data_IF_161420624163
#
_entry.id   IF_161420624163
#
_cell.length_a   1.000
_cell.length_b   1.000
_cell.length_c   1.000
_cell.angle_alpha   90.00
_cell.angle_beta   90.00
_cell.angle_gamma   90.00
#
_symmetry.space_group_name_H-M   'P 1'
#
loop_
_entity.id
_entity.type
_entity.pdbx_description
1 polymer ?
#
# COMPACT_ATOMS: atom_id res chain seq x y z
N UNK A 1 -41.94 -20.65 -0.39
CA UNK A 1 -41.63 -19.74 -0.78
C UNK A 1 -41.91 -19.04 0.61
N UNK A 2 -40.70 -18.78 0.97
CA UNK A 2 -40.71 -17.60 2.36
C UNK A 2 -41.43 -16.05 2.30
N UNK A 3 -41.99 -16.21 3.38
CA UNK A 3 -42.78 -14.50 3.10
C UNK A 3 -41.94 -13.40 2.89
N UNK A 4 -40.88 -13.43 3.58
CA UNK A 4 -39.44 -12.47 2.67
C UNK A 4 -39.69 -12.50 1.32
N UNK A 5 -39.36 -13.69 0.31
CA UNK A 5 -39.14 -13.45 -0.51
C UNK A 5 -39.96 -13.16 -1.39
N UNK A 6 -41.42 -12.90 -1.35
CA UNK A 6 -42.42 -12.01 -1.78
C UNK A 6 -42.45 -10.65 -1.55
N UNK A 7 -41.78 -9.99 -0.89
CA UNK A 7 -41.70 -9.28 -0.20
C UNK A 7 -40.55 -8.15 -1.52
N UNK A 8 -39.34 -8.54 -1.67
CA UNK A 8 -38.51 -8.30 -2.75
C UNK A 8 -38.92 -8.41 -4.20
N UNK A 9 -39.30 -9.05 -4.67
CA UNK A 9 -40.25 -9.23 -6.19
C UNK A 9 -41.08 -7.87 -6.39
N UNK A 10 -41.64 -7.37 -4.93
CA UNK A 10 -42.76 -6.39 -5.10
C UNK A 10 -42.27 -5.42 -5.07
N UNK A 11 -40.58 -4.79 -4.16
CA UNK A 11 -39.84 -3.99 -3.79
C UNK A 11 -39.34 -3.55 -5.50
N UNK A 12 -38.46 -4.51 -6.00
CA UNK A 12 -37.68 -4.57 -7.00
C UNK A 12 -38.62 -3.97 -8.17
N UNK A 13 -40.21 -4.60 -8.36
CA UNK A 13 -40.78 -4.50 -9.63
C UNK A 13 -41.15 -2.89 -9.65
N UNK A 14 -41.28 -2.29 -8.49
CA UNK A 14 -42.09 -1.05 -7.99
C UNK A 14 -40.39 -0.03 -8.09
N UNK A 15 -39.55 -0.46 -8.35
CA UNK A 15 -38.31 0.59 -8.19
C UNK A 15 -37.63 0.48 -9.45
N UNK A 16 -37.39 -0.53 -9.54
CA UNK A 16 -36.56 -0.61 -10.82
C UNK A 16 -37.60 -0.75 -12.25
N UNK A 17 -38.80 -1.18 -12.14
CA UNK A 17 -39.69 -1.26 -12.92
C UNK A 17 -40.02 -2.84 -13.80
N UNK A 18 -38.61 -3.67 -13.64
CA UNK A 18 -38.74 -4.72 -13.63
C UNK A 18 -38.90 -6.02 -13.34
N UNK A 19 -39.51 -7.12 -13.60
CA UNK A 19 -39.89 -8.34 -13.25
C UNK A 19 -38.80 -9.27 -12.72
N UNK A 20 -38.44 -9.82 -11.96
CA UNK A 20 -37.10 -9.95 -11.19
C UNK A 20 -37.30 -11.82 -11.76
N UNK A 21 -36.74 -12.49 -12.81
CA UNK A 21 -36.48 -14.00 -13.29
C UNK A 21 -36.37 -14.93 -11.89
N UNK A 22 -37.76 -15.90 -11.86
CA UNK A 22 -37.42 -17.23 -10.89
C UNK A 22 -35.97 -17.21 -10.60
N UNK A 23 -35.47 -17.69 -9.53
CA UNK A 23 -34.49 -18.15 -8.85
C UNK A 23 -32.90 -17.06 -9.49
N UNK A 24 -33.53 -16.02 -9.62
CA UNK A 24 -31.98 -15.48 -10.08
C UNK A 24 -30.89 -15.40 -8.81
N UNK A 25 -31.13 -15.22 -8.03
CA UNK A 25 -30.52 -14.97 -6.54
C UNK A 25 -30.03 -16.56 -6.09
N UNK A 26 -30.55 -17.43 -6.49
CA UNK A 26 -30.20 -18.62 -6.08
C UNK A 26 -29.15 -18.91 -6.13
N UNK A 27 -28.65 -19.08 -7.12
CA UNK A 27 -26.89 -19.37 -7.95
C UNK A 27 -26.54 -18.61 -7.19
N UNK A 28 -26.18 -17.71 -6.13
CA UNK A 28 -25.22 -16.57 -5.32
C UNK A 28 -25.39 -16.76 -4.50
N UNK A 29 -26.36 -17.11 -3.59
CA UNK A 29 -26.65 -17.26 -2.39
C UNK A 29 -26.14 -19.15 -1.91
N UNK A 30 -26.02 -19.67 -2.94
CA UNK A 30 -25.91 -21.14 -2.64
C UNK A 30 -24.53 -21.15 -3.01
N UNK A 31 -23.50 -20.22 -3.67
CA UNK A 31 -22.28 -20.53 -3.75
C UNK A 31 -21.87 -19.22 -2.70
N UNK A 32 -22.18 -18.80 -2.23
CA UNK A 32 -21.46 -17.82 -0.72
C UNK A 32 -21.43 -18.57 -0.05
N UNK A 33 -22.71 -19.40 0.32
CA UNK A 33 -23.05 -19.91 1.70
C UNK A 33 -22.15 -21.16 1.39
N UNK A 34 -21.68 -21.83 0.24
CA UNK A 34 -21.01 -23.30 0.47
C UNK A 34 -19.33 -22.85 0.31
N UNK A 35 -19.56 -21.08 0.47
CA UNK A 35 -17.78 -21.10 0.75
C UNK A 35 -17.53 -20.36 2.34
N UNK A 36 -18.34 -19.53 2.71
CA UNK A 36 -18.46 -19.62 3.97
C UNK A 36 -18.46 -20.57 5.07
N UNK A 37 -19.42 -21.35 5.13
CA UNK A 37 -19.35 -22.97 5.56
C UNK A 37 -18.04 -24.04 5.85
N UNK A 38 -17.25 -23.83 4.62
CA UNK A 38 -16.44 -24.50 4.38
C UNK A 38 -14.94 -23.72 4.83
N UNK A 39 -14.99 -22.53 5.70
CA UNK A 39 -14.22 -22.52 5.87
C UNK A 39 -13.44 -23.25 7.39
N UNK A 40 -12.47 -24.00 6.77
CA UNK A 40 -11.84 -24.62 7.68
C UNK A 40 -11.21 -24.37 8.47
N UNK A 41 -11.37 -24.84 9.77
CA UNK A 41 -10.48 -24.42 11.28
C UNK A 41 -9.22 -24.29 10.62
N UNK A 42 -8.69 -23.03 10.81
CA UNK A 42 -7.07 -23.18 10.43
C UNK A 42 -6.34 -24.17 11.40
N UNK A 43 -5.87 -25.21 11.01
CA UNK A 43 -5.25 -25.91 12.20
C UNK A 43 -4.35 -24.76 12.91
N UNK A 44 -4.26 -24.04 14.19
CA UNK A 44 -2.85 -23.32 14.59
C UNK A 44 -1.93 -24.30 15.38
N UNK A 45 -0.89 -24.69 14.65
CA UNK A 45 -0.06 -25.17 15.13
C UNK A 45 1.23 -24.02 16.35
N UNK A 46 0.86 -24.65 17.24
CA UNK A 46 1.93 -23.69 18.46
C UNK A 46 3.46 -24.33 18.05
N UNK A 47 3.87 -23.14 17.27
CA UNK A 47 5.90 -23.30 16.72
C UNK A 47 6.19 -23.49 18.44
N UNK A 48 5.96 -22.90 19.10
CA UNK A 48 6.90 -22.48 20.33
C UNK A 48 6.91 -23.23 21.17
N UNK A 49 6.64 -24.56 21.48
CA UNK A 49 7.21 -25.38 22.36
C UNK A 49 8.44 -26.22 22.13
N UNK A 50 9.01 -25.79 21.23
CA UNK A 50 10.45 -27.05 21.07
C UNK A 50 11.56 -25.69 20.88
N UNK A 51 11.41 -24.60 20.58
CA UNK A 51 12.23 -23.51 20.90
C UNK A 51 13.13 -22.57 21.71
N UNK A 52 12.57 -22.90 22.60
CA UNK A 52 12.74 -22.41 24.11
C UNK A 52 13.87 -22.97 25.11
N UNK A 53 14.31 -24.23 24.76
CA UNK A 53 15.49 -24.88 25.35
C UNK A 53 16.38 -24.30 24.70
N UNK A 54 17.05 -23.88 23.12
CA UNK A 54 17.76 -23.18 22.78
C UNK A 54 17.75 -21.93 23.36
N UNK A 55 16.80 -21.34 23.50
CA UNK A 55 16.92 -20.01 24.06
C UNK A 55 17.52 -19.93 25.69
N UNK A 56 16.99 -20.90 26.69
CA UNK A 56 17.37 -21.08 27.82
C UNK A 56 19.18 -21.16 28.03
N UNK A 57 19.65 -22.14 27.14
CA UNK A 57 20.70 -22.04 26.85
C UNK A 57 21.58 -21.20 26.52
N UNK A 58 21.24 -20.76 25.48
CA UNK A 58 22.07 -19.09 25.08
C UNK A 58 22.23 -18.22 26.21
N UNK A 59 20.99 -18.49 27.06
CA UNK A 59 20.91 -16.95 28.12
C UNK A 59 22.28 -17.20 29.37
N UNK A 60 22.24 -18.86 29.07
CA UNK A 60 23.03 -18.83 30.24
C UNK A 60 24.55 -18.85 29.66
N UNK A 61 24.95 -19.29 28.66
CA UNK A 61 26.11 -18.70 28.27
C UNK A 61 26.53 -17.69 27.79
N UNK A 62 25.54 -16.33 27.40
CA UNK A 62 25.86 -14.92 27.89
C UNK A 62 26.22 -14.97 29.04
N UNK A 63 25.69 -14.84 29.85
CA UNK A 63 25.50 -14.49 31.06
C UNK A 63 27.18 -15.45 31.97
N UNK A 64 27.43 -16.54 31.26
CA UNK A 64 28.74 -16.89 32.00
C UNK A 64 29.84 -16.18 30.74
N UNK A 65 29.83 -15.93 29.59
CA UNK A 65 31.01 -15.04 29.36
C UNK A 65 31.45 -13.85 29.71
N UNK A 66 29.71 -13.03 30.19
CA UNK A 66 30.02 -11.99 30.72
C UNK A 66 30.66 -12.10 31.54
N UNK A 67 30.22 -12.78 32.55
CA UNK A 67 30.97 -13.00 34.38
C UNK A 67 32.53 -13.45 34.15
N UNK A 68 32.91 -14.38 33.16
CA UNK A 68 34.45 -14.74 33.35
C UNK A 68 35.08 -13.58 32.51
N UNK A 69 34.47 -12.41 31.42
CA UNK A 69 35.19 -11.38 31.02
C UNK A 69 35.53 -10.29 32.03
N UNK A 70 36.95 -10.43 32.53
CA UNK A 70 37.87 -9.65 33.04
C UNK A 70 37.54 -8.34 32.29
N UNK A 71 36.57 -7.07 33.13
CA UNK A 71 36.60 -6.35 32.88
C UNK A 71 37.49 -5.35 32.74
N UNK A 72 38.30 -4.97 31.43
CA UNK A 72 38.84 -3.94 30.39
C UNK A 72 37.86 -2.93 30.88
N UNK A 73 38.77 -2.04 30.78
CA UNK A 73 38.30 -0.47 31.66
C UNK A 73 36.99 -0.06 30.14
N UNK A 74 35.94 0.09 30.69
CA UNK A 74 34.59 0.46 29.65
C UNK A 74 35.46 2.16 28.86
N UNK A 75 36.15 2.26 27.60
CA UNK A 75 36.51 3.83 27.71
C UNK A 75 35.37 4.67 27.70
N UNK A 76 35.11 5.98 28.13
CA UNK A 76 34.32 6.36 28.64
C UNK A 76 33.51 6.64 27.40
N UNK A 77 32.00 6.33 27.69
CA UNK A 77 31.04 6.40 26.46
C UNK A 77 30.74 7.86 26.30
N UNK A 78 31.76 8.39 25.20
CA UNK A 78 31.22 10.03 25.14
C UNK A 78 30.29 10.09 23.72
N UNK A 79 30.58 8.83 22.62
CA UNK A 79 29.97 9.28 21.44
C UNK A 79 29.44 7.32 20.96
N UNK A 80 28.53 6.81 21.80
CA UNK A 80 28.05 6.05 21.38
C UNK A 80 26.23 6.40 20.93
N UNK A 81 26.02 6.51 19.55
CA UNK A 81 24.57 6.33 19.62
C UNK A 81 23.31 5.39 19.90
N UNK A 82 22.52 6.47 21.23
CA UNK A 82 22.11 5.95 22.05
C UNK A 82 20.51 5.10 20.97
N UNK A 83 20.63 4.05 20.74
CA UNK A 83 20.17 2.59 20.29
C UNK A 83 18.68 2.67 21.28
N UNK A 84 18.04 3.94 21.43
CA UNK A 84 16.83 3.57 22.01
C UNK A 84 15.69 4.43 21.87
N UNK A 85 15.01 4.14 21.79
CA UNK A 85 13.32 4.66 22.08
C UNK A 85 12.33 5.29 21.72
N UNK A 86 11.80 5.72 20.40
CA UNK A 86 10.58 5.71 19.86
C UNK A 86 9.30 4.94 20.14
N UNK A 87 9.66 4.22 21.43
CA UNK A 87 8.34 4.72 22.23
C UNK A 87 8.24 5.43 23.35
N UNK A 88 9.28 6.17 23.35
CA UNK A 88 9.02 7.43 24.88
C UNK A 88 9.51 8.55 24.61
N UNK A 89 8.89 9.13 23.12
CA UNK A 89 8.86 10.56 23.89
C UNK A 89 9.23 11.22 23.94
N UNK A 90 10.54 12.07 23.18
CA UNK A 90 11.01 13.58 23.36
C UNK A 90 11.22 14.65 22.03
N UNK A 91 10.24 15.23 21.43
CA UNK A 91 10.38 16.29 20.83
C UNK A 91 12.00 16.53 20.62
N UNK A 92 13.08 15.89 19.97
CA UNK A 92 14.31 16.52 18.83
C UNK A 92 14.41 16.46 17.40
N UNK A 93 13.59 16.95 16.74
CA UNK A 93 14.41 18.20 15.58
C UNK A 93 15.35 16.88 14.41
N UNK A 94 14.35 16.19 14.02
CA UNK A 94 14.32 15.05 12.37
C UNK A 94 15.34 16.07 11.74
N UNK A 95 16.57 16.41 12.06
CA UNK A 95 17.29 16.73 10.21
C UNK A 95 18.00 15.58 9.75
N UNK A 96 17.33 15.23 9.23
CA UNK A 96 16.71 14.47 7.71
C UNK A 96 18.31 14.24 6.94
N UNK A 97 18.89 13.55 7.64
CA UNK A 97 19.72 12.40 7.69
C UNK A 97 19.92 11.48 6.85
N UNK A 98 18.09 11.20 6.23
CA UNK A 98 17.52 10.12 5.65
C UNK A 98 17.62 9.86 4.37
N UNK A 99 18.23 10.90 3.68
CA UNK A 99 18.14 11.37 2.22
C UNK A 99 18.60 10.30 1.51
N UNK A 100 19.85 9.17 1.84
CA UNK A 100 20.24 7.79 1.00
C UNK A 100 19.51 6.82 0.83
N UNK A 101 18.32 6.56 1.88
CA UNK A 101 17.40 5.29 1.84
C UNK A 101 16.56 5.59 0.75
N UNK A 102 15.94 6.38 0.22
CA UNK A 102 14.70 7.11 -0.44
C UNK A 102 15.30 6.39 -1.72
N UNK A 103 16.70 7.07 -2.41
CA UNK A 103 16.96 7.11 -3.74
C UNK A 103 16.82 5.50 -4.45
N UNK A 104 16.85 4.72 -3.61
CA UNK A 104 16.70 3.47 -4.39
C UNK A 104 15.80 2.89 -4.65
N UNK A 105 14.31 3.39 -4.07
CA UNK A 105 13.45 2.86 -4.57
C UNK A 105 12.37 3.89 -4.70
N UNK A 106 12.04 3.39 -5.94
CA UNK A 106 11.60 4.67 -7.35
C UNK A 106 10.02 4.90 -7.05
N UNK A 107 9.82 3.74 -6.18
CA UNK A 107 7.72 4.09 -5.64
C UNK A 107 7.53 4.66 -4.24
N UNK A 108 8.87 4.44 -3.48
CA UNK A 108 8.94 5.66 -2.32
C UNK A 108 9.18 6.79 -3.01
N UNK A 109 10.50 7.11 -3.70
CA UNK A 109 10.72 8.35 -4.26
C UNK A 109 9.57 9.04 -4.69
N UNK A 110 8.94 8.39 -5.22
CA UNK A 110 7.34 9.07 -6.21
C UNK A 110 6.75 9.33 -5.04
N UNK A 111 6.45 9.35 -3.78
CA UNK A 111 6.17 10.03 -2.86
C UNK A 111 6.06 11.18 -2.49
N UNK A 112 7.88 11.55 -2.75
CA UNK A 112 8.21 12.60 -1.88
C UNK A 112 8.66 13.60 -2.82
N UNK A 113 8.24 13.13 -4.05
CA UNK A 113 8.35 14.17 -5.52
C UNK A 113 7.39 15.42 -5.18
N UNK A 114 7.75 16.88 -5.46
CA UNK A 114 7.19 17.96 -4.81
C UNK A 114 5.88 18.30 -5.97
N UNK A 115 5.00 18.73 -5.26
CA UNK A 115 3.97 19.31 -6.08
C UNK A 115 3.86 20.19 -7.37
N UNK A 116 5.30 21.18 -6.91
CA UNK A 116 5.81 21.99 -8.15
C UNK A 116 6.12 21.36 -9.21
N UNK A 117 6.75 20.39 -8.98
CA UNK A 117 7.29 19.78 -9.97
C UNK A 117 6.56 18.20 -10.66
N UNK A 118 5.27 18.21 -10.36
CA UNK A 118 4.40 17.36 -10.86
C UNK A 118 3.57 18.13 -11.60
N UNK A 119 2.88 19.47 -11.50
CA UNK A 119 2.50 20.59 -12.21
C UNK A 119 3.13 21.36 -13.43
N UNK A 120 4.65 21.43 -13.23
CA UNK A 120 5.40 21.48 -14.08
C UNK A 120 5.45 20.30 -15.42
N UNK A 121 5.49 19.40 -15.15
CA UNK A 121 5.15 17.97 -15.91
C UNK A 121 4.18 17.74 -16.72
N UNK A 122 2.64 17.98 -16.12
CA UNK A 122 1.47 17.44 -16.27
C UNK A 122 1.47 19.07 -17.45
N UNK A 123 1.63 20.05 -17.14
CA UNK A 123 1.27 21.55 -17.51
C UNK A 123 2.18 21.36 -18.98
N UNK A 124 3.65 21.13 -18.75
CA UNK A 124 4.70 20.61 -20.24
C UNK A 124 3.68 19.50 -21.49
N UNK A 125 3.70 18.41 -20.48
CA UNK A 125 2.67 17.09 -21.19
C UNK A 125 0.94 18.01 -21.70
N UNK A 126 0.73 18.83 -21.21
CA UNK A 126 -0.42 19.49 -21.90
C UNK A 126 -0.16 20.05 -23.28
N UNK A 127 1.01 20.81 -22.70
CA UNK A 127 1.17 21.69 -23.57
C UNK A 127 1.77 21.20 -25.39
N UNK A 128 2.73 20.15 -24.61
CA UNK A 128 2.74 19.12 -25.37
C UNK A 128 2.07 18.26 -26.67
N UNK A 129 1.17 17.86 -26.01
CA UNK A 129 0.46 16.59 -26.44
C UNK A 129 -1.33 17.47 -26.67
N UNK A 130 -1.62 18.58 -25.99
CA UNK A 130 -2.79 18.75 -26.70
C UNK A 130 -2.94 19.97 -27.63
N UNK A 131 -1.69 21.05 -26.69
CA UNK A 131 -1.42 22.18 -27.48
C UNK A 131 -0.87 22.15 -28.98
N UNK A 132 0.78 21.51 -28.65
CA UNK A 132 0.76 21.58 -30.01
C UNK A 132 0.40 20.58 -31.16
N UNK A 133 -0.21 19.64 -30.72
CA UNK A 133 -0.86 18.98 -32.09
C UNK A 133 -2.29 19.72 -32.07
N UNK A 134 -2.79 20.04 -31.83
CA UNK A 134 -3.72 21.67 -31.89
C UNK A 134 -3.40 22.14 -33.29
N UNK A 135 -1.99 23.01 -32.37
CA UNK A 135 -1.89 23.98 -33.41
C UNK A 135 -1.03 23.65 -34.71
N UNK A 136 -0.21 22.56 -34.75
CA UNK A 136 0.60 21.92 -35.90
C UNK A 136 -0.94 21.22 -36.90
N UNK A 137 -2.11 20.86 -36.42
CA UNK A 137 -3.12 20.77 -36.90
C UNK A 137 -3.52 21.75 -37.79
N UNK A 138 -3.96 22.95 -37.01
CA UNK A 138 -4.75 24.34 -37.34
C UNK A 138 -3.71 25.23 -38.37
N UNK A 139 -2.10 25.15 -37.90
CA UNK A 139 -0.97 24.86 -39.41
C UNK A 139 -1.03 24.06 -40.27
N UNK A 140 -1.22 23.17 -40.17
CA UNK A 140 -1.13 22.31 -41.54
C UNK A 140 -2.06 22.37 -42.31
N UNK A 141 -3.51 22.68 -41.74
CA UNK A 141 -4.63 23.54 -42.59
C UNK A 141 -4.85 24.61 -43.04
N UNK A 142 -3.88 25.53 -42.47
CA UNK A 142 -3.81 27.06 -42.56
C UNK A 142 -2.46 27.32 -44.28
N UNK A 143 -1.62 25.94 -43.75
CA UNK A 143 -0.58 26.05 -44.96
C UNK A 143 -1.06 25.56 -46.11
N UNK A 144 -2.05 24.47 -46.23
CA UNK A 144 -2.65 23.41 -47.22
C UNK A 144 -3.91 24.45 -47.89
N UNK A 145 -4.78 25.62 -47.59
CA UNK A 145 -5.39 26.60 -47.86
C UNK A 145 -4.52 27.48 -48.90
N UNK A 146 -3.43 28.13 -48.22
CA UNK A 146 -2.51 28.94 -49.32
C UNK A 146 -1.79 27.96 -50.23
N UNK A 147 -1.35 26.96 -49.99
CA UNK A 147 -0.71 26.47 -51.65
C UNK A 147 -1.22 25.79 -52.83
N UNK A 148 -2.98 26.09 -52.58
CA UNK A 148 -3.97 25.66 -53.61
C UNK A 148 -3.97 26.76 -53.92
N UNK A 149 -3.55 28.46 -53.89
CA UNK A 149 -3.48 29.80 -54.84
C UNK A 149 -2.28 30.04 -55.49
N UNK A 150 -1.09 28.87 -55.58
CA UNK A 150 -0.79 29.52 -57.17
C UNK A 150 -0.96 28.65 -58.20
#
# INVERSE_FOLDING_TARGET
>A
MDSKEKNIDKIHKKELGFDLPEDYFLKSKNQILSKVSTNKETKIIALLKHKMVWFAAAGIALIFAIAVYKQQAIPSIKNMPVLVLDTLNTDKNLNMANYSFFEEDVLIASLFVSDNNVEIFVSNAFIEDVVTDEYLDEFIVEELMNEDLF
#
